data_IF_250044029667
#
_entry.id   IF_250044029667
#
_cell.length_a   1.000
_cell.length_b   1.000
_cell.length_c   1.000
_cell.angle_alpha   90.00
_cell.angle_beta   90.00
_cell.angle_gamma   90.00
#
_symmetry.space_group_name_H-M   'P 1'
#
loop_
_entity.id
_entity.type
_entity.pdbx_description
1 polymer ?
#
# COMPACT_ATOMS: atom_id res chain seq x y z
N UNK A 1 26.05 0.94 -6.24
CA UNK A 1 24.91 2.11 -6.88
C UNK A 1 24.78 2.82 -7.86
N UNK A 2 24.20 2.56 -9.44
CA UNK A 2 23.93 3.42 -10.31
C UNK A 2 23.97 4.99 -10.33
N UNK A 3 24.12 4.97 -10.97
CA UNK A 3 23.78 7.11 -11.30
C UNK A 3 22.87 7.57 -11.55
N UNK A 4 22.14 8.13 -11.59
CA UNK A 4 21.16 8.22 -12.31
C UNK A 4 20.89 8.29 -13.93
N UNK A 5 22.13 9.19 -14.19
CA UNK A 5 22.61 8.60 -15.53
C UNK A 5 22.83 7.31 -16.45
N UNK A 6 22.55 6.38 -15.36
CA UNK A 6 23.29 5.23 -15.73
C UNK A 6 22.04 4.43 -15.93
N UNK A 7 21.04 4.43 -14.77
CA UNK A 7 19.69 4.02 -14.70
C UNK A 7 19.20 4.41 -15.59
N UNK A 8 18.85 5.16 -16.24
CA UNK A 8 18.26 5.68 -17.69
C UNK A 8 18.73 5.53 -18.97
N UNK A 9 19.84 5.19 -18.99
CA UNK A 9 20.19 3.76 -20.01
C UNK A 9 20.19 2.32 -19.54
N UNK A 10 20.25 1.87 -18.51
CA UNK A 10 20.55 0.49 -18.46
C UNK A 10 18.98 -0.36 -17.92
N UNK A 11 18.48 0.12 -17.05
CA UNK A 11 17.08 -0.09 -16.36
C UNK A 11 16.51 -0.43 -17.44
N UNK A 12 15.46 -0.99 -17.38
CA UNK A 12 13.73 -1.63 -17.78
C UNK A 12 13.17 -0.15 -17.60
N UNK A 13 12.47 0.00 -19.03
CA UNK A 13 11.44 0.94 -19.43
C UNK A 13 9.58 0.39 -17.85
N UNK A 14 8.90 1.26 -18.24
CA UNK A 14 7.47 0.60 -17.64
C UNK A 14 6.49 1.50 -17.97
N UNK A 15 5.21 1.19 -18.03
CA UNK A 15 4.07 1.71 -18.58
C UNK A 15 3.72 1.84 -19.87
N UNK A 16 4.37 1.19 -20.83
CA UNK A 16 4.71 1.33 -22.44
C UNK A 16 3.29 0.51 -22.31
N UNK A 17 1.83 1.28 -22.56
CA UNK A 17 0.57 1.13 -23.16
C UNK A 17 -0.26 1.63 -24.02
N UNK A 18 -0.59 1.68 -25.05
CA UNK A 18 -1.70 2.53 -25.77
C UNK A 18 -3.11 1.74 -25.25
N UNK A 19 -4.16 2.79 -24.66
CA UNK A 19 -5.21 2.33 -24.61
C UNK A 19 -6.25 3.13 -25.16
N UNK A 20 -7.17 2.40 -25.99
CA UNK A 20 -8.69 3.38 -26.32
C UNK A 20 -9.63 2.97 -25.50
N UNK A 21 -10.71 4.08 -25.23
CA UNK A 21 -11.22 3.83 -23.99
C UNK A 21 -12.65 4.43 -24.13
N UNK A 22 -13.83 2.90 -24.21
CA UNK A 22 -15.39 4.06 -24.46
C UNK A 22 -15.97 3.76 -23.26
N UNK A 23 -16.13 4.79 -22.72
CA UNK A 23 -17.33 5.28 -21.14
C UNK A 23 -18.45 5.37 -21.61
N UNK A 24 -19.22 4.39 -21.68
CA UNK A 24 -21.41 4.52 -21.59
C UNK A 24 -21.50 5.29 -20.76
N UNK A 25 -22.09 6.51 -20.81
CA UNK A 25 -23.15 7.32 -19.57
C UNK A 25 -24.39 7.38 -19.75
N UNK A 26 -25.51 7.29 -18.86
CA UNK A 26 -26.54 7.99 -19.21
C UNK A 26 -26.38 9.39 -19.21
N UNK A 27 -27.33 10.43 -19.74
CA UNK A 27 -27.35 11.62 -19.92
C UNK A 27 -27.25 12.62 -18.09
N UNK A 28 -27.31 11.86 -17.37
CA UNK A 28 -27.01 12.05 -15.68
C UNK A 28 -26.12 11.84 -15.30
N UNK A 29 -25.43 11.42 -15.56
CA UNK A 29 -24.01 11.05 -15.49
C UNK A 29 -24.18 9.48 -14.99
N UNK A 30 -25.01 8.69 -15.13
CA UNK A 30 -24.96 7.05 -14.72
C UNK A 30 -24.25 6.21 -15.46
N UNK A 31 -23.59 5.78 -14.92
CA UNK A 31 -21.76 4.87 -16.23
C UNK A 31 -23.23 3.48 -16.32
N UNK A 32 -22.97 3.04 -17.32
CA UNK A 32 -23.50 1.73 -18.14
C UNK A 32 -22.78 0.82 -18.90
N UNK A 33 -21.46 1.37 -19.02
CA UNK A 33 -20.18 0.29 -19.32
C UNK A 33 -18.68 0.98 -19.60
N UNK A 34 -18.15 0.05 -19.70
CA UNK A 34 -16.82 0.91 -19.80
C UNK A 34 -16.00 -0.65 -21.46
N UNK A 35 -15.14 -0.14 -22.06
CA UNK A 35 -15.21 -0.76 -23.32
C UNK A 35 -13.91 -0.56 -23.41
N UNK A 36 -12.38 -1.64 -23.05
CA UNK A 36 -11.13 -0.91 -23.45
C UNK A 36 -10.62 -2.17 -24.36
N UNK A 37 -9.63 -1.08 -25.66
CA UNK A 37 -8.86 -1.88 -26.12
C UNK A 37 -7.35 -1.43 -25.51
N UNK A 38 -6.41 -2.45 -24.96
CA UNK A 38 -5.35 -2.42 -24.26
C UNK A 38 -3.80 -2.80 -25.50
N UNK A 39 -2.89 -1.81 -25.57
CA UNK A 39 -2.22 -2.64 -26.10
C UNK A 39 -0.86 -2.35 -25.94
N UNK A 40 -0.04 -3.57 -24.85
CA UNK A 40 1.01 -3.56 -24.28
C UNK A 40 2.95 -3.46 -24.88
N UNK A 41 3.23 -2.75 -24.62
CA UNK A 41 4.90 -2.86 -25.03
C UNK A 41 5.82 -4.23 -24.13
N UNK A 42 5.95 -4.89 -24.66
CA UNK A 42 6.98 -5.83 -23.73
C UNK A 42 8.24 -5.47 -24.11
N UNK A 43 8.59 -4.28 -25.18
CA UNK A 43 10.14 -4.69 -25.35
C UNK A 43 10.52 -5.58 -25.95
N UNK A 44 12.06 -5.86 -26.48
CA UNK A 44 12.66 -7.04 -27.27
C UNK A 44 12.61 -8.49 -26.38
N UNK A 45 12.63 -8.12 -25.16
CA UNK A 45 13.05 -8.93 -24.13
C UNK A 45 11.33 -9.03 -22.84
N UNK A 46 10.08 -10.79 -24.16
CA UNK A 46 9.01 -10.00 -23.22
C UNK A 46 9.35 -11.12 -21.80
N UNK A 47 9.65 -10.09 -20.63
CA UNK A 47 9.70 -10.71 -19.09
C UNK A 47 8.45 -10.68 -18.70
N UNK A 48 8.79 -9.97 -17.13
CA UNK A 48 7.65 -9.33 -16.20
C UNK A 48 6.81 -8.35 -17.34
N UNK A 49 7.65 -7.42 -18.16
CA UNK A 49 6.48 -6.49 -18.85
C UNK A 49 5.41 -6.65 -20.05
N UNK A 50 5.50 -8.18 -20.09
CA UNK A 50 4.05 -8.78 -20.58
C UNK A 50 2.92 -9.07 -19.79
N UNK A 51 3.00 -9.15 -18.50
CA UNK A 51 2.03 -9.22 -17.63
C UNK A 51 1.33 -8.71 -17.15
N UNK A 52 2.20 -7.28 -17.09
CA UNK A 52 1.31 -5.65 -16.63
C UNK A 52 0.51 -5.32 -17.39
N UNK A 53 -0.28 -5.37 -18.92
CA UNK A 53 -1.23 -5.28 -19.16
C UNK A 53 -2.73 -5.98 -18.59
N UNK A 54 -2.37 -7.26 -18.47
CA UNK A 54 -3.09 -7.95 -17.62
C UNK A 54 -3.77 -7.32 -16.23
N UNK A 55 -2.57 -6.72 -15.74
CA UNK A 55 -2.71 -5.94 -14.24
C UNK A 55 -3.60 -4.80 -14.35
N UNK A 56 -3.82 -3.93 -16.02
CA UNK A 56 -4.23 -2.96 -15.96
C UNK A 56 -5.68 -3.63 -15.93
N UNK A 57 -6.20 -4.80 -17.13
CA UNK A 57 -7.14 -5.26 -17.05
C UNK A 57 -7.98 -5.81 -16.07
N UNK A 58 -7.19 -6.26 -14.81
CA UNK A 58 -7.82 -6.74 -13.58
C UNK A 58 -8.51 -5.76 -12.97
N UNK A 59 -7.61 -4.37 -12.61
CA UNK A 59 -8.10 -3.38 -12.15
C UNK A 59 -9.35 -2.14 -12.94
N UNK A 60 -9.77 -2.47 -14.36
CA UNK A 60 -9.64 -1.53 -14.93
C UNK A 60 -11.65 -1.34 -14.59
N UNK A 61 -11.78 -2.13 -13.59
CA UNK A 61 -13.38 -1.14 -12.92
C UNK A 61 -13.29 -0.40 -11.62
N UNK A 62 -11.91 0.06 -11.20
CA UNK A 62 -12.04 0.34 -10.25
C UNK A 62 -12.67 0.55 -8.99
N UNK A 63 -13.19 2.04 -8.70
CA UNK A 63 -14.05 2.21 -7.60
C UNK A 63 -15.64 2.22 -7.82
N UNK A 64 -15.71 2.07 -9.08
CA UNK A 64 -16.99 2.67 -9.71
C UNK A 64 -18.38 1.08 -10.19
N UNK A 65 -19.59 1.75 -10.34
CA UNK A 65 -20.29 0.85 -10.58
C UNK A 65 -20.37 0.79 -12.14
N UNK A 66 -20.40 -0.20 -12.85
CA UNK A 66 -21.00 -0.81 -14.21
C UNK A 66 -21.87 -1.68 -14.05
N UNK A 67 -22.15 -1.60 -15.56
CA UNK A 67 -23.80 -2.97 -16.14
C UNK A 67 -22.80 -3.93 -16.43
N UNK A 68 -22.25 -3.67 -17.65
CA UNK A 68 -20.85 -4.15 -18.13
C UNK A 68 -19.52 -3.81 -18.30
N UNK A 69 -18.32 -4.66 -18.42
CA UNK A 69 -17.63 -4.25 -18.67
C UNK A 69 -16.72 -5.34 -19.92
N UNK A 70 -15.69 -4.61 -20.93
CA UNK A 70 -14.87 -5.60 -21.97
C UNK A 70 -13.64 -4.65 -21.78
N UNK A 71 -12.67 -5.78 -21.50
CA UNK A 71 -11.18 -5.21 -21.67
C UNK A 71 -10.70 -6.23 -22.90
N UNK A 72 -9.88 -5.98 -24.02
CA UNK A 72 -9.37 -6.83 -24.65
C UNK A 72 -7.81 -6.29 -24.94
N UNK A 73 -6.95 -7.24 -24.83
CA UNK A 73 -5.62 -7.09 -24.45
C UNK A 73 -4.82 -7.88 -24.77
N UNK A 74 -3.81 -7.09 -25.93
CA UNK A 74 -2.81 -7.14 -26.49
C UNK A 74 -1.47 -6.74 -26.31
N UNK A 75 0.03 -8.01 -26.30
CA UNK A 75 0.44 -7.41 -25.91
C UNK A 75 1.88 -7.95 -27.37
N UNK A 76 2.53 -6.69 -27.16
CA UNK A 76 3.84 -6.87 -28.70
C UNK A 76 5.15 -6.96 -28.16
N UNK A 77 5.47 -7.75 -28.49
CA UNK A 77 6.85 -7.64 -28.94
C UNK A 77 7.59 -6.82 -30.09
N UNK A 78 8.57 -5.99 -29.57
CA UNK A 78 9.02 -4.82 -30.21
C UNK A 78 10.91 -4.78 -30.23
N UNK A 79 11.37 -4.15 -30.66
CA UNK A 79 13.20 -3.53 -30.59
C UNK A 79 13.39 -2.69 -30.06
N UNK A 80 12.35 -2.00 -29.07
CA UNK A 80 12.85 -0.98 -28.21
C UNK A 80 13.21 -1.74 -26.80
N UNK A 81 13.55 -0.97 -25.74
CA UNK A 81 14.10 -1.53 -24.34
C UNK A 81 13.16 -2.19 -23.84
N UNK A 82 13.36 -3.35 -22.84
CA UNK A 82 12.43 -4.00 -22.49
C UNK A 82 11.78 -3.64 -21.31
N UNK A 83 10.17 -3.77 -21.00
CA UNK A 83 9.28 -3.58 -20.60
C UNK A 83 9.34 -3.91 -19.07
N UNK A 84 9.60 -3.45 -17.66
CA UNK A 84 9.78 -3.67 -16.07
C UNK A 84 8.54 -3.49 -15.27
N UNK A 85 8.50 -3.95 -14.00
CA UNK A 85 7.60 -3.36 -13.49
C UNK A 85 8.07 -2.01 -12.61
N UNK A 86 7.19 -1.35 -12.56
CA UNK A 86 7.66 0.34 -11.49
C UNK A 86 6.38 -0.30 -10.54
N UNK A 87 6.15 0.51 -9.34
CA UNK A 87 5.65 0.80 -8.24
C UNK A 87 4.18 0.85 -8.64
N UNK A 88 3.51 0.11 -8.71
CA UNK A 88 2.03 -0.41 -9.00
C UNK A 88 1.47 -1.43 -10.31
N UNK A 89 2.54 -1.24 -11.31
CA UNK A 89 2.53 -2.53 -11.81
C UNK A 89 1.42 -2.39 -12.72
N UNK A 90 0.99 -1.72 -13.34
CA UNK A 90 -0.54 -2.05 -14.12
C UNK A 90 -1.73 -1.10 -13.84
N UNK A 91 -2.07 -1.48 -12.17
CA UNK A 91 -2.74 -0.51 -11.19
C UNK A 91 -2.90 0.90 -11.61
N UNK A 92 -2.04 1.82 -11.55
CA UNK A 92 -1.53 3.34 -11.96
C UNK A 92 -2.11 3.96 -13.28
N UNK A 93 -1.50 2.61 -14.52
CA UNK A 93 -2.05 2.54 -15.96
C UNK A 93 -3.95 2.59 -15.76
N UNK A 94 -4.39 1.22 -15.00
CA UNK A 94 -5.71 1.29 -14.97
C UNK A 94 -6.58 2.50 -14.54
N UNK A 95 -5.96 3.14 -13.39
CA UNK A 95 -6.62 4.44 -12.86
C UNK A 95 -6.32 5.49 -13.46
N UNK A 96 -5.03 5.77 -14.45
CA UNK A 96 -5.00 6.89 -15.21
C UNK A 96 -5.89 6.81 -16.23
N UNK A 97 -5.73 5.58 -17.13
CA UNK A 97 -6.67 5.45 -18.27
C UNK A 97 -8.71 5.48 -17.73
N UNK A 98 -9.06 4.94 -16.55
CA UNK A 98 -10.59 5.38 -15.88
C UNK A 98 -10.51 6.53 -15.31
N UNK A 99 -9.64 7.30 -14.65
CA UNK A 99 -10.08 8.58 -14.29
C UNK A 99 -10.08 10.01 -14.85
N UNK A 100 -9.36 9.53 -16.31
CA UNK A 100 -9.51 10.37 -17.71
C UNK A 100 -10.65 10.36 -18.24
N UNK A 101 -11.06 8.87 -18.60
CA UNK A 101 -12.40 8.63 -18.88
C UNK A 101 -13.66 9.62 -18.28
N UNK A 102 -13.56 9.14 -17.03
CA UNK A 102 -14.68 9.81 -16.24
C UNK A 102 -14.39 11.55 -16.21
N UNK A 103 -13.37 12.11 -16.28
CA UNK A 103 -13.44 13.43 -16.36
C UNK A 103 -13.50 14.08 -17.34
N UNK A 104 -13.36 13.10 -18.77
CA UNK A 104 -14.37 13.49 -19.93
C UNK A 104 -15.35 13.67 -19.83
N UNK A 105 -16.17 12.59 -19.58
CA UNK A 105 -17.50 12.54 -18.96
C UNK A 105 -18.06 13.39 -18.65
N UNK A 106 -17.28 13.92 -17.55
CA UNK A 106 -18.15 15.13 -16.39
C UNK A 106 -17.75 15.97 -17.74
N UNK A 107 -17.18 16.53 -18.12
CA UNK A 107 -16.61 18.11 -18.80
C UNK A 107 -17.85 17.81 -20.21
N UNK A 108 -18.10 16.53 -20.87
CA UNK A 108 -19.31 16.55 -22.11
C UNK A 108 -20.77 16.88 -21.40
N UNK A 109 -20.89 16.06 -20.03
CA UNK A 109 -22.02 16.31 -19.99
C UNK A 109 -22.11 17.59 -18.93
N UNK A 110 -21.34 18.43 -18.20
CA UNK A 110 -21.22 19.62 -17.45
C UNK A 110 -22.23 19.14 -16.15
N UNK A 111 -21.12 18.16 -15.79
CA UNK A 111 -21.14 17.57 -14.48
C UNK A 111 -19.54 18.17 -13.85
N UNK A 112 -20.00 18.53 -12.69
CA UNK A 112 -18.71 18.56 -11.59
C UNK A 112 -17.65 16.63 -11.44
N UNK A 113 -16.53 17.23 -11.63
CA UNK A 113 -15.89 15.97 -11.54
C UNK A 113 -15.62 15.07 -10.34
N UNK A 114 -16.37 15.83 -9.05
CA UNK A 114 -16.69 15.27 -8.12
C UNK A 114 -18.19 14.64 -7.92
N UNK A 115 -18.43 15.23 -8.30
CA UNK A 115 -20.28 14.52 -8.52
C UNK A 115 -20.58 13.57 -9.18
N UNK A 116 -20.03 13.51 -10.56
CA UNK A 116 -19.77 12.20 -11.30
C UNK A 116 -19.24 11.17 -10.61
N UNK A 117 -18.05 11.07 -10.28
CA UNK A 117 -17.88 10.28 -9.19
C UNK A 117 -18.56 9.52 -8.63
N UNK A 118 -19.18 10.49 -7.48
CA UNK A 118 -19.98 10.14 -6.18
C UNK A 118 -21.23 9.45 -6.92
N UNK A 119 -21.81 9.98 -7.92
CA UNK A 119 -23.03 8.99 -8.34
C UNK A 119 -22.60 7.23 -9.14
N UNK A 120 -21.22 7.53 -9.33
CA UNK A 120 -20.99 5.93 -9.66
C UNK A 120 -20.43 5.13 -9.19
N UNK A 121 -19.42 5.54 -7.87
CA UNK A 121 -19.03 5.18 -6.62
C UNK A 121 -19.45 3.74 -6.05
N UNK A 122 -19.16 2.14 -5.96
CA UNK A 122 -19.77 1.46 -5.34
C UNK A 122 -20.00 1.81 -4.06
N UNK A 123 -20.83 1.16 -3.78
CA UNK A 123 -21.88 1.51 -2.06
C UNK A 123 -21.15 1.08 -1.25
N UNK A 124 -21.10 1.54 0.02
CA UNK A 124 -20.62 1.18 1.45
C UNK A 124 -20.98 -0.20 2.00
N UNK A 125 -22.35 -0.25 1.68
CA UNK A 125 -23.06 -1.89 1.97
C UNK A 125 -22.81 -2.90 0.59
N UNK A 126 -21.78 -2.79 -0.15
CA UNK A 126 -21.94 -3.95 -1.03
C UNK A 126 -20.96 -5.31 -1.05
N UNK A 127 -19.76 -4.52 0.12
CA UNK A 127 -18.63 -5.49 -0.12
C UNK A 127 -19.08 -6.64 1.31
N UNK A 128 -18.66 -7.88 1.11
CA UNK A 128 -17.15 -8.14 -0.07
C UNK A 128 -18.20 -8.10 -1.35
N UNK A 129 -17.40 -7.31 -2.42
CA UNK A 129 -17.77 -7.02 -4.08
C UNK A 129 -16.93 -7.73 -4.56
N UNK A 130 -17.57 -8.86 -5.48
CA UNK A 130 -16.92 -9.31 -7.03
C UNK A 130 -17.07 -8.32 -8.05
N UNK A 131 -15.98 -7.54 -8.43
CA UNK A 131 -15.77 -6.90 -9.96
C UNK A 131 -16.40 -7.97 -11.24
N UNK A 132 -16.53 -7.19 -12.14
CA UNK A 132 -16.56 -7.44 -13.32
C UNK A 132 -15.40 -8.14 -14.52
N UNK A 133 -14.35 -7.38 -13.69
CA UNK A 133 -13.00 -8.11 -13.69
C UNK A 133 -12.22 -8.95 -13.05
N UNK A 134 -12.97 -9.86 -11.82
CA UNK A 134 -12.84 -11.10 -11.10
C UNK A 134 -11.99 -10.74 -10.37
N UNK A 135 -11.99 -9.62 -9.65
CA UNK A 135 -11.29 -9.30 -8.08
C UNK A 135 -12.53 -9.25 -7.16
N UNK A 136 -12.28 -9.68 -5.96
CA UNK A 136 -13.12 -9.68 -5.01
C UNK A 136 -12.55 -8.60 -4.18
N UNK A 137 -13.44 -7.34 -3.65
CA UNK A 137 -13.20 -6.18 -2.99
C UNK A 137 -13.66 -6.57 -1.52
N UNK A 138 -12.86 -7.02 -0.52
CA UNK A 138 -13.18 -6.60 0.88
C UNK A 138 -13.97 -6.44 1.68
N UNK A 139 -13.37 -4.47 1.61
CA UNK A 139 -14.33 -3.41 2.05
C UNK A 139 -13.56 -2.24 0.92
N UNK A 140 -14.51 -1.22 1.30
CA UNK A 140 -14.86 0.12 0.49
C UNK A 140 -15.48 1.33 1.41
N UNK A 141 -15.23 2.15 1.27
CA UNK A 141 -15.86 3.41 1.60
C UNK A 141 -15.36 4.04 1.11
N UNK A 142 -16.03 3.99 -0.29
CA UNK A 142 -15.05 5.16 -1.53
C UNK A 142 -15.26 7.08 -1.31
N UNK A 143 -16.38 7.57 -1.22
CA UNK A 143 -17.06 8.58 -0.68
C UNK A 143 -16.01 8.97 0.38
N UNK A 144 -15.63 8.24 1.50
CA UNK A 144 -15.03 9.22 2.74
C UNK A 144 -13.77 9.85 2.38
N UNK A 145 -12.68 9.14 1.80
CA UNK A 145 -11.51 9.56 0.97
C UNK A 145 -11.83 10.96 0.20
N UNK A 146 -12.85 11.01 -0.80
CA UNK A 146 -13.27 11.65 -1.78
C UNK A 146 -13.84 13.55 -1.09
N UNK A 147 -14.47 12.80 -0.17
CA UNK A 147 -14.99 14.11 0.59
C UNK A 147 -14.17 14.68 1.28
N UNK A 148 -13.29 13.91 2.01
CA UNK A 148 -12.09 14.55 3.03
C UNK A 148 -11.05 15.92 2.12
N UNK A 149 -10.42 14.69 0.87
CA UNK A 149 -9.66 15.45 -0.07
C UNK A 149 -10.35 16.63 -0.42
N UNK A 150 -11.61 16.96 -0.94
CA UNK A 150 -12.33 17.74 -1.34
C UNK A 150 -12.17 18.77 -0.13
N UNK A 151 -12.84 19.15 0.67
CA UNK A 151 -13.00 19.13 2.16
C UNK A 151 -10.71 20.10 2.49
N UNK A 152 -10.45 19.47 2.53
CA UNK A 152 -8.99 20.03 3.05
C UNK A 152 -8.64 20.83 1.86
N UNK A 153 -8.42 20.61 0.69
CA UNK A 153 -8.31 21.41 -0.28
C UNK A 153 -8.66 22.57 -0.66
N UNK A 154 -10.36 22.49 0.00
CA UNK A 154 -11.12 23.59 -0.28
C UNK A 154 -11.31 23.58 -1.50
N UNK A 155 -12.35 22.77 -2.42
CA UNK A 155 -12.69 22.50 -3.88
C UNK A 155 -13.37 23.21 -4.16
N UNK A 156 -14.41 23.70 -3.57
CA UNK A 156 -15.60 25.00 -3.87
C UNK A 156 -14.55 26.02 -4.08
N UNK A 157 -13.87 26.43 -3.38
CA UNK A 157 -13.63 27.91 -3.87
C UNK A 157 -12.14 27.79 -4.82
N UNK A 158 -11.47 26.59 -5.39
CA UNK A 158 -10.15 26.30 -5.81
C UNK A 158 -11.34 26.31 -7.70
N UNK A 159 -12.46 25.72 -7.28
CA UNK A 159 -13.55 25.87 -8.85
C UNK A 159 -13.99 27.40 -8.89
N UNK A 160 -14.05 28.18 -8.18
CA UNK A 160 -14.86 29.36 -8.42
C UNK A 160 -13.16 29.97 -8.71
N UNK A 161 -12.22 30.19 -8.18
CA UNK A 161 -10.97 31.00 -8.74
C UNK A 161 -10.84 30.09 -10.16
N UNK A 162 -10.83 28.98 -10.37
CA UNK A 162 -10.42 27.97 -11.88
C UNK A 162 -11.51 28.94 -12.96
N UNK A 163 -12.87 29.48 -12.48
CA UNK A 163 -13.50 30.39 -13.20
C UNK A 163 -13.70 31.35 -13.58
N UNK A 164 -13.20 31.87 -12.78
CA UNK A 164 -12.70 33.52 -12.53
C UNK A 164 -11.12 33.71 -13.12
N UNK A 165 -10.01 32.84 -13.45
CA UNK A 165 -9.25 32.91 -14.10
C UNK A 165 -9.07 32.59 -15.45
N UNK A 166 -10.41 31.33 -16.13
CA UNK A 166 -10.30 31.53 -17.21
C UNK A 166 -11.17 32.56 -17.48
N UNK A 167 -12.13 33.11 -16.54
CA UNK A 167 -13.01 34.30 -17.63
C UNK A 167 -12.35 35.56 -17.62
N UNK A 168 -10.93 36.22 -16.94
CA UNK A 168 -10.45 37.17 -17.05
C UNK A 168 -9.67 36.95 -18.02
N UNK A 169 -8.93 35.95 -18.18
CA UNK A 169 -7.81 35.58 -19.13
C UNK A 169 -6.09 36.19 -18.85
N UNK A 170 -6.27 36.26 -17.40
CA UNK A 170 -5.24 37.01 -16.26
C UNK A 170 -4.22 36.08 -15.99
N UNK A 171 -3.24 35.86 -15.92
CA UNK A 171 -2.25 35.36 -14.85
C UNK A 171 -2.36 33.81 -15.63
N UNK A 172 -1.88 32.76 -14.93
CA UNK A 172 -1.78 31.00 -15.20
C UNK A 172 -2.76 30.33 -15.21
N UNK A 173 -2.95 29.58 -15.63
CA UNK A 173 -4.47 29.05 -15.72
C UNK A 173 -4.06 28.00 -14.45
N UNK A 174 -5.74 27.80 -13.65
CA UNK A 174 -5.63 27.01 -13.03
C UNK A 174 -6.16 25.82 -13.25
N UNK A 175 -5.19 24.00 -12.66
CA UNK A 175 -5.82 22.93 -13.22
C UNK A 175 -6.14 22.03 -11.89
N UNK A 176 -7.31 21.46 -11.92
CA UNK A 176 -7.90 20.71 -10.95
C UNK A 176 -8.09 19.55 -11.15
N UNK A 177 -6.99 18.32 -10.89
CA UNK A 177 -7.39 17.29 -11.07
C UNK A 177 -8.26 16.51 -10.07
N UNK A 178 -8.82 15.24 -10.26
CA UNK A 178 -9.42 14.25 -9.61
C UNK A 178 -9.24 12.87 -9.30
N UNK A 179 -8.96 12.16 -8.78
CA UNK A 179 -8.74 10.29 -9.10
C UNK A 179 -9.49 9.83 -7.81
N UNK A 180 -10.08 8.77 -8.09
CA UNK A 180 -10.58 8.07 -6.63
C UNK A 180 -9.97 6.68 -7.03
N UNK A 181 -9.32 5.82 -6.51
CA UNK A 181 -8.29 4.93 -6.72
C UNK A 181 -8.56 3.38 -5.72
N UNK A 182 -8.65 2.40 -6.14
CA UNK A 182 -8.18 0.84 -5.50
C UNK A 182 -7.35 0.28 -5.61
N UNK A 183 -6.39 0.27 -5.34
CA UNK A 183 -5.35 -1.18 -5.26
C UNK A 183 -5.49 -2.45 -4.70
N UNK A 184 -4.65 -3.17 -5.10
CA UNK A 184 -4.70 -4.41 -4.80
C UNK A 184 -3.32 -5.07 -3.81
N UNK A 185 -3.37 -5.29 -2.95
CA UNK A 185 -2.06 -6.11 -1.71
C UNK A 185 -1.90 -7.70 -2.13
N UNK A 186 -0.55 -7.52 -1.74
CA UNK A 186 -0.30 -9.39 -1.21
C UNK A 186 -0.26 -10.23 -2.64
N UNK A 187 -0.69 -9.78 -3.39
CA UNK A 187 -0.66 -10.12 -4.83
C UNK A 187 0.64 -11.64 -5.76
N UNK A 188 1.21 -11.09 -4.34
CA UNK A 188 2.43 -12.34 -5.04
C UNK A 188 2.92 -12.63 -3.78
N UNK A 189 1.99 -14.24 -3.61
CA UNK A 189 2.07 -15.49 -2.76
C UNK A 189 1.42 -15.06 -1.20
N UNK A 190 1.23 -16.13 -0.55
CA UNK A 190 0.06 -16.42 0.73
C UNK A 190 1.35 -15.94 2.18
N UNK A 191 2.03 -16.53 1.79
CA UNK A 191 2.45 -16.48 3.04
C UNK A 191 4.47 -15.32 3.39
N UNK A 192 4.58 -15.10 4.06
CA UNK A 192 5.85 -14.45 4.82
C UNK A 192 6.65 -15.13 6.06
N UNK A 193 7.63 -14.77 6.24
CA UNK A 193 8.58 -14.57 7.68
C UNK A 193 9.00 -13.48 8.20
N UNK A 194 8.67 -13.56 9.48
CA UNK A 194 9.13 -12.34 10.44
C UNK A 194 10.16 -13.23 11.68
N UNK A 195 10.86 -12.80 12.33
CA UNK A 195 11.56 -12.81 13.19
C UNK A 195 11.90 -11.89 14.52
N UNK A 196 11.83 -11.48 15.79
CA UNK A 196 12.62 -10.84 16.57
C UNK A 196 13.43 -11.25 17.65
N UNK A 197 14.72 -10.87 18.10
CA UNK A 197 15.10 -10.86 18.92
C UNK A 197 15.24 -10.06 19.95
N UNK A 198 15.27 -10.00 21.29
CA UNK A 198 15.69 -8.76 22.24
C UNK A 198 17.15 -9.22 22.83
N UNK A 199 17.80 -8.04 23.04
CA UNK A 199 19.24 -8.17 23.22
C UNK A 199 19.31 -8.07 24.83
N UNK A 200 20.68 -8.17 25.77
CA UNK A 200 20.58 -7.75 27.32
C UNK A 200 20.50 -6.37 27.55
N UNK A 201 21.18 -5.53 26.22
CA UNK A 201 21.20 -4.36 26.72
C UNK A 201 19.89 -3.46 26.24
N UNK A 202 18.66 -4.35 26.45
CA UNK A 202 17.04 -3.96 25.80
C UNK A 202 16.74 -3.31 24.74
N UNK A 203 18.26 -3.73 23.73
CA UNK A 203 17.49 -3.53 21.96
C UNK A 203 17.06 -4.80 21.01
N UNK A 204 16.53 -4.41 20.48
CA UNK A 204 16.06 -5.36 19.31
C UNK A 204 16.21 -5.62 17.68
N UNK A 205 16.03 -6.56 17.38
CA UNK A 205 16.80 -6.98 15.96
C UNK A 205 15.91 -7.80 15.08
N UNK A 206 15.16 -6.59 14.59
CA UNK A 206 13.96 -7.41 13.43
C UNK A 206 14.62 -7.85 12.51
N UNK A 207 14.06 -9.23 11.82
CA UNK A 207 14.30 -9.98 10.59
C UNK A 207 13.12 -10.07 9.86
N UNK A 208 13.11 -10.12 8.78
CA UNK A 208 12.39 -9.54 7.20
C UNK A 208 12.33 -10.59 6.44
N UNK A 209 11.66 -11.12 5.96
CA UNK A 209 11.62 -11.79 4.16
C UNK A 209 11.48 -10.94 3.62
N UNK A 210 11.09 -9.70 3.28
CA UNK A 210 10.44 -8.75 2.86
C UNK A 210 12.11 -7.63 2.90
N UNK A 211 12.49 -7.03 1.79
CA UNK A 211 13.61 -6.22 0.96
C UNK A 211 13.34 -4.99 1.18
N UNK A 212 13.95 -4.12 1.74
CA UNK A 212 14.09 -2.44 1.84
C UNK A 212 14.51 -1.90 0.31
N UNK A 213 13.78 -1.25 -0.97
CA UNK A 213 13.95 -0.22 -1.72
C UNK A 213 13.97 0.90 -1.23
N UNK A 214 14.06 1.71 -0.20
CA UNK A 214 13.56 3.19 0.21
C UNK A 214 12.67 3.04 0.32
N UNK A 215 11.49 2.23 0.88
CA UNK A 215 10.62 2.37 0.64
C UNK A 215 9.93 2.27 2.53
N UNK A 216 10.73 2.63 3.59
CA UNK A 216 10.86 2.82 4.85
C UNK A 216 10.32 1.62 5.63
N UNK A 217 10.72 0.61 5.44
CA UNK A 217 10.59 -0.55 6.13
C UNK A 217 11.43 -0.50 7.42
N UNK A 218 12.71 -0.15 7.65
CA UNK A 218 13.36 -0.18 8.89
C UNK A 218 12.27 1.17 10.01
N UNK A 219 11.90 2.06 9.38
CA UNK A 219 10.95 3.05 10.11
C UNK A 219 9.88 1.61 10.56
N UNK A 220 8.34 1.39 9.74
CA UNK A 220 7.53 0.80 9.52
C UNK A 220 7.68 -0.79 10.57
N UNK A 221 8.70 -1.67 10.35
CA UNK A 221 8.72 -2.36 11.17
C UNK A 221 9.14 -2.14 12.52
N UNK A 222 9.57 -1.78 12.80
CA UNK A 222 10.41 -0.71 14.33
C UNK A 222 8.83 -0.22 14.82
N UNK A 223 8.27 0.58 14.54
CA UNK A 223 7.05 1.06 14.98
C UNK A 223 5.92 0.05 15.08
N UNK A 224 5.58 -1.59 14.56
CA UNK A 224 5.23 -2.53 14.75
C UNK A 224 5.50 -2.85 16.19
N UNK A 225 7.02 -2.72 16.17
CA UNK A 225 7.01 -3.33 17.48
C UNK A 225 7.14 -2.47 18.53
N UNK A 226 7.44 -1.51 18.21
CA UNK A 226 7.64 -0.61 19.64
C UNK A 226 6.30 0.02 19.96
N UNK A 227 5.31 -0.24 19.22
CA UNK A 227 3.50 -0.20 19.38
C UNK A 227 3.40 -1.45 20.77
N UNK A 228 3.99 -2.46 20.45
CA UNK A 228 3.61 -4.09 21.36
C UNK A 228 5.02 -4.02 22.49
N UNK A 229 5.64 -3.26 22.62
CA UNK A 229 6.83 -3.42 24.20
C UNK A 229 7.08 -2.20 24.28
N UNK A 230 6.72 -1.01 23.88
CA UNK A 230 7.46 -0.08 24.26
C UNK A 230 8.86 0.16 24.55
N UNK A 231 9.68 -0.50 23.31
CA UNK A 231 10.99 -0.48 23.31
C UNK A 231 10.90 0.92 22.21
N UNK A 232 11.86 1.69 22.23
CA UNK A 232 12.21 2.69 21.46
C UNK A 232 13.12 2.85 19.97
N UNK A 233 11.89 3.27 18.80
CA UNK A 233 11.81 2.98 17.54
C UNK A 233 13.53 3.25 17.00
N UNK A 234 14.27 3.58 18.04
CA UNK A 234 16.18 4.19 17.51
C UNK A 234 16.96 2.72 17.97
N UNK A 235 16.23 1.98 19.46
CA UNK A 235 16.54 0.80 19.53
C UNK A 235 16.28 -0.47 18.80
N UNK A 236 15.37 -0.33 17.36
CA UNK A 236 14.93 -0.89 17.17
C UNK A 236 15.74 -1.14 15.91
N UNK A 237 16.60 -2.50 15.51
CA UNK A 237 17.16 -2.57 13.90
C UNK A 237 16.57 -3.23 12.85
N UNK A 238 16.42 -3.43 11.53
CA UNK A 238 16.09 -4.69 10.44
C UNK A 238 17.15 -5.34 9.84
N UNK A 239 16.73 -6.80 10.26
CA UNK A 239 17.74 -7.33 9.01
C UNK A 239 17.14 -7.83 7.78
N UNK A 240 17.48 -7.11 6.60
CA UNK A 240 16.51 -7.89 5.73
C UNK A 240 17.52 -8.03 4.43
N UNK A 241 17.03 -8.45 3.18
CA UNK A 241 18.11 -9.02 1.89
C UNK A 241 19.33 -9.88 2.52
N UNK A 242 19.50 -10.32 3.44
CA UNK A 242 20.68 -11.28 3.96
C UNK A 242 19.98 -12.81 4.24
N UNK A 243 20.74 -13.32 3.44
CA UNK A 243 19.92 -15.40 3.07
C UNK A 243 20.71 -16.32 4.00
N UNK A 244 21.50 -15.42 4.96
CA UNK A 244 22.51 -15.96 6.20
C UNK A 244 21.50 -16.01 7.13
N UNK A 245 21.12 -14.63 7.19
CA UNK A 245 20.32 -14.36 8.49
C UNK A 245 19.11 -14.48 8.49
N UNK A 246 18.28 -14.59 7.24
CA UNK A 246 16.87 -14.67 7.31
C UNK A 246 16.64 -15.61 6.76
N UNK A 247 16.01 -16.60 7.51
CA UNK A 247 15.53 -18.00 6.82
C UNK A 247 15.17 -18.58 5.80
N UNK A 248 14.00 -17.32 5.66
CA UNK A 248 13.05 -17.55 4.41
C UNK A 248 12.51 -16.16 4.11
N UNK A 249 12.11 -15.67 2.70
CA UNK A 249 11.53 -14.64 2.17
C UNK A 249 10.86 -14.92 0.98
N UNK A 250 9.59 -13.95 0.50
CA UNK A 250 9.46 -13.49 -0.47
C UNK A 250 9.62 -12.67 -1.47
N UNK A 251 10.88 -11.90 -0.53
CA UNK A 251 11.23 -10.59 -1.18
C UNK A 251 9.98 -9.03 -1.08
N UNK A 252 10.18 -8.06 -2.01
CA UNK A 252 9.54 -6.88 -2.04
C UNK A 252 8.75 -7.18 -3.38
N UNK A 253 7.50 -6.89 -3.65
CA UNK A 253 6.98 -7.08 -4.97
C UNK A 253 5.41 -7.24 -4.26
N UNK A 254 4.39 -6.79 -5.60
CA UNK A 254 3.32 -6.81 -5.75
C UNK A 254 2.11 -6.18 -4.37
N UNK A 255 2.99 -5.37 -3.69
CA UNK A 255 2.74 -4.37 -2.08
C UNK A 255 2.28 -5.95 -1.12
N UNK A 256 3.22 -6.69 -0.58
CA UNK A 256 2.86 -7.00 0.22
C UNK A 256 4.13 -7.17 1.48
N UNK A 257 4.79 -6.00 1.40
CA UNK A 257 5.78 -5.61 2.55
C UNK A 257 5.00 -5.10 4.16
N UNK A 258 4.11 -4.48 3.65
CA UNK A 258 3.27 -4.20 5.00
C UNK A 258 2.28 -5.63 5.52
N UNK A 259 1.29 -5.78 4.46
CA UNK A 259 0.27 -6.93 4.36
C UNK A 259 0.78 -8.11 4.82
N UNK A 260 1.96 -8.57 4.41
CA UNK A 260 2.85 -10.16 4.68
C UNK A 260 3.62 -9.82 5.66
N UNK A 261 4.63 -9.03 5.53
CA UNK A 261 6.02 -8.99 6.06
C UNK A 261 5.44 -7.95 7.67
N UNK A 262 4.90 -7.04 7.56
CA UNK A 262 4.35 -6.78 8.83
C UNK A 262 3.55 -7.34 9.56
N UNK A 263 2.49 -8.32 9.32
CA UNK A 263 1.69 -8.79 9.51
C UNK A 263 3.15 -10.09 10.24
N UNK A 264 4.27 -11.03 9.68
CA UNK A 264 4.96 -11.90 10.70
C UNK A 264 5.67 -11.19 11.43
N UNK A 265 6.04 -9.91 11.08
CA UNK A 265 7.12 -9.24 12.23
C UNK A 265 5.95 -8.73 13.78
N UNK A 266 4.81 -8.55 13.07
CA UNK A 266 3.72 -8.76 14.27
C UNK A 266 3.38 -9.61 15.26
N UNK A 267 3.38 -10.73 14.26
CA UNK A 267 2.76 -12.05 15.45
C UNK A 267 4.27 -12.69 15.62
N UNK A 268 5.08 -12.30 15.08
CA UNK A 268 6.79 -12.43 15.66
C UNK A 268 6.69 -11.96 17.01
N UNK A 269 6.43 -10.53 17.46
CA UNK A 269 6.43 -9.96 18.27
C UNK A 269 5.73 -10.73 19.27
N UNK A 270 4.32 -11.04 18.95
CA UNK A 270 3.27 -11.52 19.83
C UNK A 270 4.15 -12.67 20.71
N UNK A 271 4.67 -13.42 20.18
CA UNK A 271 5.51 -14.92 20.13
C UNK A 271 6.83 -14.63 21.44
N UNK A 272 7.30 -13.26 20.74
CA UNK A 272 8.38 -12.68 21.79
C UNK A 272 8.15 -12.14 23.22
N UNK A 273 6.65 -11.45 22.99
CA UNK A 273 5.87 -11.28 24.02
C UNK A 273 5.45 -12.15 25.51
N UNK A 274 5.36 -13.29 24.40
CA UNK A 274 4.39 -14.42 25.59
C UNK A 274 5.51 -14.93 26.24
N UNK A 275 6.30 -15.44 25.30
CA UNK A 275 7.99 -15.81 26.15
C UNK A 275 8.71 -15.16 27.15
N UNK A 276 8.50 -13.36 26.74
CA UNK A 276 8.81 -12.58 28.06
C UNK A 276 7.94 -13.21 29.33
N UNK A 277 6.66 -13.26 28.91
CA UNK A 277 5.59 -13.09 30.05
C UNK A 277 6.10 -14.27 30.92
N UNK A 278 6.10 -15.48 30.31
CA UNK A 278 6.80 -16.63 30.78
C UNK A 278 8.06 -16.48 31.82
N UNK A 279 9.02 -15.49 31.39
CA UNK A 279 9.99 -15.08 32.03
C UNK A 279 9.97 -14.60 33.05
N UNK A 280 9.16 -13.51 33.13
CA UNK A 280 8.43 -12.67 33.82
C UNK A 280 7.68 -12.88 35.57
N UNK A 281 7.54 -13.85 34.55
CA UNK A 281 6.37 -14.23 35.65
C UNK A 281 6.98 -15.41 36.54
N UNK A 282 8.15 -15.79 36.43
CA UNK A 282 9.28 -16.73 36.98
C UNK A 282 10.02 -16.05 37.76
N UNK A 283 10.69 -14.82 37.12
CA UNK A 283 11.44 -13.72 38.20
C UNK A 283 10.40 -12.73 39.05
N UNK A 284 9.80 -13.07 39.33
CA UNK A 284 8.21 -12.18 39.79
C UNK A 284 7.63 -12.89 41.10
N UNK A 285 8.11 -13.96 40.64
CA UNK A 285 7.01 -15.24 41.55
C UNK A 285 5.64 -15.13 41.49
N UNK A 286 4.95 -14.66 40.12
CA UNK A 286 3.82 -14.41 40.11
C UNK A 286 3.03 -15.28 39.08
N UNK A 287 1.55 -15.08 38.83
CA UNK A 287 1.00 -15.78 37.96
C UNK A 287 1.22 -15.56 36.49
N UNK A 288 1.09 -15.83 35.58
CA UNK A 288 1.44 -15.11 34.02
C UNK A 288 0.44 -14.29 33.74
N UNK A 289 -0.76 -15.09 34.31
CA UNK A 289 -2.25 -13.93 33.72
C UNK A 289 -1.92 -12.80 34.41
N UNK A 290 -1.03 -12.40 35.07
CA UNK A 290 -1.16 -11.30 36.18
C UNK A 290 -0.02 -10.69 35.26
N UNK A 291 1.03 -10.71 34.29
CA UNK A 291 2.00 -10.06 33.64
C UNK A 291 1.44 -9.45 32.62
N UNK A 292 1.58 -7.82 33.12
CA UNK A 292 1.15 -7.42 31.30
C UNK A 292 2.58 -6.66 30.92
N UNK A 293 2.50 -5.98 29.83
CA UNK A 293 3.29 -5.14 29.19
C UNK A 293 3.25 -3.49 29.17
N UNK A 294 3.82 -2.93 29.92
CA UNK A 294 3.33 -1.11 29.85
C UNK A 294 4.11 -0.58 28.68
N UNK A 295 3.75 -0.38 27.65
CA UNK A 295 4.20 -0.09 26.23
C UNK A 295 4.26 1.57 26.26
N UNK A 296 3.68 2.44 27.18
CA UNK A 296 4.22 3.51 27.94
C UNK A 296 5.72 3.82 28.66
N UNK A 297 5.97 2.66 29.32
CA UNK A 297 7.24 2.97 29.94
C UNK A 297 8.24 2.21 29.56
N UNK A 298 7.82 1.33 28.56
CA UNK A 298 8.71 -0.01 27.70
C UNK A 298 8.92 -1.17 28.82
N UNK A 299 8.58 -1.30 29.67
CA UNK A 299 8.81 -2.65 30.31
C UNK A 299 7.53 -3.97 30.83
N UNK A 300 7.78 -4.76 31.49
CA UNK A 300 6.83 -5.84 31.77
C UNK A 300 6.69 -6.47 33.46
N UNK A 301 5.81 -6.23 34.11
CA UNK A 301 5.93 -7.01 35.23
C UNK A 301 4.16 -7.01 35.62
N UNK A 302 3.71 -7.34 36.95
CA UNK A 302 2.63 -7.66 37.62
C UNK A 302 1.84 -6.03 37.57
N UNK A 303 0.73 -6.36 37.27
CA UNK A 303 -0.52 -5.24 37.00
C UNK A 303 -0.86 -4.77 38.31
N UNK A 304 -0.64 -3.60 38.03
CA UNK A 304 -1.19 -2.42 39.35
C UNK A 304 0.80 -2.46 40.30
N UNK A 305 1.47 -3.59 39.92
CA UNK A 305 2.76 -3.55 40.57
C UNK A 305 3.94 -2.44 40.48
N UNK A 306 4.06 -1.14 39.34
CA UNK A 306 5.09 -0.81 38.31
C UNK A 306 5.97 -0.93 39.36
N UNK A 307 6.56 -0.59 40.57
CA UNK A 307 7.53 -0.51 41.38
C UNK A 307 8.63 -2.37 41.15
N UNK A 308 8.04 -2.91 40.64
CA UNK A 308 8.46 -4.56 40.63
C UNK A 308 8.73 -4.56 38.86
N UNK A 309 8.64 -3.75 37.84
CA UNK A 309 8.76 -3.98 36.92
C UNK A 309 9.87 -4.10 36.14
N UNK A 310 10.19 -5.04 35.27
CA UNK A 310 11.28 -5.37 34.62
C UNK A 310 11.32 -5.03 33.45
N UNK A 311 12.93 -4.27 32.96
CA UNK A 311 13.35 -4.28 31.85
C UNK A 311 13.28 -5.06 30.50
N UNK A 312 12.82 -4.85 29.14
CA UNK A 312 13.55 -5.71 28.14
C UNK A 312 14.38 -6.10 28.24
N UNK A 313 15.94 -5.43 28.94
CA UNK A 313 17.32 -6.09 29.24
C UNK A 313 17.66 -6.63 30.34
N UNK A 314 16.29 -7.16 31.32
CA UNK A 314 16.36 -7.91 32.44
C UNK A 314 15.68 -9.53 32.06
N UNK A 315 14.71 -9.17 31.33
CA UNK A 315 14.05 -10.26 30.72
C UNK A 315 15.07 -11.03 30.08
N UNK A 316 15.55 -10.68 29.35
CA UNK A 316 16.85 -11.01 27.89
C UNK A 316 17.88 -11.58 28.50
N UNK A 317 18.32 -10.62 29.59
CA UNK A 317 19.62 -11.85 30.39
C UNK A 317 19.19 -12.64 30.54
N UNK A 318 17.98 -13.21 31.50
CA UNK A 318 17.48 -14.21 32.40
C UNK A 318 17.48 -15.59 31.04
N UNK A 319 16.51 -15.04 30.35
CA UNK A 319 16.66 -15.89 29.17
C UNK A 319 17.59 -16.64 28.89
N UNK A 320 18.94 -15.68 28.31
CA UNK A 320 20.39 -15.58 27.59
C UNK A 320 20.87 -16.31 28.72
N UNK A 321 20.89 -16.17 30.54
CA UNK A 321 21.13 -17.20 31.55
C UNK A 321 20.94 -18.71 31.25
N UNK A 322 19.54 -18.36 30.83
CA UNK A 322 18.50 -19.85 30.65
C UNK A 322 19.19 -20.66 29.50
N UNK A 323 19.83 -20.43 28.44
CA UNK A 323 20.12 -20.58 27.36
C UNK A 323 19.10 -20.79 26.40
N UNK A 324 18.26 -20.02 26.22
CA UNK A 324 17.20 -19.76 25.52
C UNK A 324 16.81 -18.32 25.10
N UNK A 325 17.74 -17.76 23.92
CA UNK A 325 17.35 -16.15 23.77
C UNK A 325 15.79 -15.78 23.77
N UNK A 326 15.67 -14.85 24.24
CA UNK A 326 14.28 -13.46 24.01
C UNK A 326 14.24 -13.93 22.35
N UNK A 327 13.39 -14.86 21.90
CA UNK A 327 13.28 -14.55 20.34
C UNK A 327 11.67 -14.94 19.96
N UNK A 328 11.31 -14.51 19.21
CA UNK A 328 10.19 -15.03 18.26
C UNK A 328 9.90 -14.74 16.96
N UNK A 329 9.02 -16.30 16.76
CA UNK A 329 9.14 -16.38 14.91
C UNK A 329 8.08 -16.53 14.41
N UNK A 330 7.46 -16.05 13.47
CA UNK A 330 6.19 -16.36 13.13
C UNK A 330 6.18 -16.23 11.63
N UNK A 331 5.37 -17.09 10.77
CA UNK A 331 5.35 -17.91 9.30
C UNK A 331 3.46 -16.82 9.28
N UNK A 332 3.75 -15.80 8.82
CA UNK A 332 2.34 -15.59 8.10
C UNK A 332 1.85 -16.06 7.34
N UNK A 333 0.60 -16.43 7.14
CA UNK A 333 -0.13 -16.87 6.01
C UNK A 333 -1.80 -15.45 5.91
N UNK A 334 -1.59 -15.44 4.47
CA UNK A 334 -3.07 -14.49 4.62
C UNK A 334 -4.49 -15.61 3.59
N UNK A 335 -5.59 -15.23 3.95
CA UNK A 335 -6.69 -15.48 3.32
C UNK A 335 -6.61 -15.51 1.95
N UNK A 336 -6.17 -14.28 1.64
CA UNK A 336 -6.33 -12.94 -0.06
C UNK A 336 -5.83 -12.05 0.38
N UNK A 337 -6.31 -11.20 -0.76
CA UNK A 337 -5.68 -9.95 -1.00
C UNK A 337 -6.49 -9.12 -0.37
N UNK A 338 -5.98 -8.17 -0.20
CA UNK A 338 -6.87 -6.79 0.68
C UNK A 338 -6.94 -5.46 -0.24
N UNK A 339 -7.64 -4.35 -0.48
CA UNK A 339 -7.64 -3.49 -1.19
C UNK A 339 -8.05 -2.21 -0.90
N UNK A 340 -6.86 -2.14 -0.66
CA UNK A 340 -7.17 -0.20 0.13
C UNK A 340 -7.28 0.81 -1.22
N UNK A 341 -8.00 1.82 -0.57
CA UNK A 341 -8.51 2.26 -1.40
C UNK A 341 -8.10 4.44 -1.13
N UNK A 342 -8.29 4.96 -1.91
CA UNK A 342 -8.12 5.86 -1.25
C UNK A 342 -8.77 7.39 -2.83
N UNK A 343 -8.45 8.54 -2.27
CA UNK A 343 -8.62 9.76 -3.78
C UNK A 343 -7.47 10.87 -3.41
N UNK A 344 -6.99 11.19 -4.41
CA UNK A 344 -6.09 12.28 -4.83
C UNK A 344 -6.89 13.57 -5.73
N UNK A 345 -6.24 14.70 -4.90
CA UNK A 345 -6.58 15.85 -5.78
C UNK A 345 -5.28 16.74 -5.87
N UNK A 346 -5.06 16.94 -7.12
CA UNK A 346 -4.16 17.65 -7.86
C UNK A 346 -4.38 19.18 -8.02
N UNK A 347 -3.42 20.06 -7.37
CA UNK A 347 -3.95 21.57 -8.07
C UNK A 347 -2.34 21.62 -8.75
N UNK A 348 -2.84 22.28 -9.76
CA UNK A 348 -1.65 22.96 -10.47
C UNK A 348 -1.77 24.15 -11.30
N UNK A 349 -0.72 25.32 -11.35
CA UNK A 349 -0.79 26.42 -12.28
C UNK A 349 -0.02 25.98 -13.94
N UNK A 350 -0.63 26.18 -14.37
CA UNK A 350 0.20 26.04 -15.95
C UNK A 350 0.47 27.95 -16.89
N UNK A 351 1.45 28.14 -16.79
CA UNK A 351 2.03 29.37 -17.50
C UNK A 351 1.64 29.02 -19.40
N UNK A 352 0.38 30.44 -19.43
CA UNK A 352 0.29 30.21 -20.58
C UNK A 352 0.60 30.79 -22.17
N UNK A 353 1.83 30.71 -21.39
CA UNK A 353 2.85 31.01 -23.11
C UNK A 353 4.49 29.88 -23.02
N UNK A 354 4.29 29.28 -21.68
CA UNK A 354 5.45 28.32 -21.93
C UNK A 354 4.47 26.82 -21.66
N UNK A 355 3.72 26.39 -21.23
CA UNK A 355 2.41 25.54 -20.57
C UNK A 355 3.63 24.74 -19.61
#
# INVERSE_FOLDING_TARGET
MPTRSEDMVALPHSRGQVQHVELGCRPDGTFTGLRVRLLGDAGAYPTIGAYLPGGTRRMAQGTYTFDAIQVDVAVAVTNTTQMGAYRGAGRPEATAMLERAVDQAALELGIDPIEIRKRNLLGDDVFPFTTLTGNTYDSGRYTLPLDRAAEVVGYESLRAEQTERRRSGEGPLLGIGVASYVEITAGGGPTEFGAIDVHADGSATVYAGTQNHGQGHQTAYAMLVADQTGIPVDRITLVDGDTDAVRTGGGTGGSRSLQLGGSAVRGATEAMVEQARSIAARMLEADEADIVVDTAAGTIGVAGVPAQALTWADVAAEAKGTGEPLRGEFDFEQDGATFPFGAHIAVVEVDRDTG
#
